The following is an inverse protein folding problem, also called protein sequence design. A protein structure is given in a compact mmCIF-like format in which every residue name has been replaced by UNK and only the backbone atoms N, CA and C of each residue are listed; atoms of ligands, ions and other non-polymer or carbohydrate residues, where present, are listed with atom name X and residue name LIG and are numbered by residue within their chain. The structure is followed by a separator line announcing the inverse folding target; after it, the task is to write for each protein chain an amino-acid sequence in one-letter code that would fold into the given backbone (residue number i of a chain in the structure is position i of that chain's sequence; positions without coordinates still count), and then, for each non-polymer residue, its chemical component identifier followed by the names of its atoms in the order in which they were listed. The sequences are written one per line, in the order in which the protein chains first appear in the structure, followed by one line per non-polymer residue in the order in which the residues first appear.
data_IF_616359634431
#
_entry.id   IF_616359634431
#
_cell.length_a   1.000
_cell.length_b   1.000
_cell.length_c   1.000
_cell.angle_alpha   90.00
_cell.angle_beta   90.00
_cell.angle_gamma   90.00
#
_symmetry.space_group_name_H-M   'P 1'
#
loop_
_entity.id
_entity.type
_entity.pdbx_description
1 polymer ?
#
# COMPACT_ATOMS: atom_id res chain seq x y z
N UNK A 1 -36.25 -29.12 -47.35
CA UNK A 1 -35.70 -29.36 -46.17
C UNK A 1 -35.23 -27.71 -45.59
N UNK A 2 -35.88 -27.29 -44.66
CA UNK A 2 -35.90 -26.18 -43.56
C UNK A 2 -34.97 -26.83 -41.81
N UNK A 3 -34.35 -25.46 -41.66
CA UNK A 3 -33.47 -25.92 -39.69
C UNK A 3 -32.57 -26.13 -40.42
N UNK A 4 -31.12 -25.13 -40.57
CA UNK A 4 -29.81 -25.65 -40.35
C UNK A 4 -29.40 -23.95 -39.57
N UNK A 5 -29.69 -23.04 -40.25
CA UNK A 5 -29.38 -21.51 -39.81
C UNK A 5 -29.52 -20.88 -38.69
N UNK A 6 -30.61 -21.46 -37.75
CA UNK A 6 -31.34 -21.30 -36.32
C UNK A 6 -30.28 -21.50 -35.45
N UNK A 7 -30.06 -22.87 -34.89
CA UNK A 7 -28.96 -23.40 -34.08
C UNK A 7 -27.39 -22.73 -33.42
N UNK A 8 -27.07 -22.43 -35.21
CA UNK A 8 -25.83 -21.93 -34.86
C UNK A 8 -25.38 -20.33 -34.68
N UNK A 9 -27.01 -19.70 -34.21
CA UNK A 9 -26.72 -17.91 -33.96
C UNK A 9 -27.25 -18.24 -32.23
N UNK A 10 -28.05 -19.02 -31.99
CA UNK A 10 -27.84 -19.37 -30.37
C UNK A 10 -26.50 -20.02 -29.44
N UNK A 11 -25.92 -20.30 -30.28
CA UNK A 11 -24.72 -21.17 -29.63
C UNK A 11 -23.26 -19.86 -29.19
N UNK A 12 -23.50 -18.44 -30.14
CA UNK A 12 -22.46 -17.56 -30.42
C UNK A 12 -23.09 -17.03 -28.82
N UNK A 13 -24.25 -16.69 -28.86
CA UNK A 13 -24.55 -16.02 -27.54
C UNK A 13 -24.81 -16.44 -26.32
N UNK A 14 -24.09 -17.84 -26.44
CA UNK A 14 -23.96 -18.49 -24.97
C UNK A 14 -22.50 -18.39 -24.13
N UNK A 15 -21.78 -17.95 -25.37
CA UNK A 15 -20.45 -18.38 -25.16
C UNK A 15 -19.88 -16.87 -24.55
N UNK A 16 -20.98 -15.89 -24.55
CA UNK A 16 -20.72 -14.45 -24.10
C UNK A 16 -20.90 -13.94 -22.85
N UNK A 17 -21.50 -15.26 -22.16
CA UNK A 17 -21.82 -14.77 -20.68
C UNK A 17 -20.60 -15.29 -19.38
N UNK A 18 -19.78 -16.15 -20.32
CA UNK A 18 -18.47 -16.64 -19.64
C UNK A 18 -17.73 -15.68 -19.50
N UNK A 19 -17.44 -14.47 -19.42
CA UNK A 19 -16.72 -13.57 -19.21
C UNK A 19 -17.46 -12.63 -18.15
N UNK A 20 -18.46 -12.25 -17.72
CA UNK A 20 -19.16 -11.73 -16.79
C UNK A 20 -18.75 -12.27 -15.14
N UNK A 21 -17.83 -13.30 -14.96
CA UNK A 21 -17.90 -13.54 -13.84
C UNK A 21 -16.28 -13.43 -13.28
N UNK A 22 -15.16 -12.62 -13.73
CA UNK A 22 -14.27 -11.79 -12.84
C UNK A 22 -15.10 -10.83 -12.14
N UNK A 23 -15.73 -11.51 -10.52
CA UNK A 23 -16.23 -10.81 -9.67
C UNK A 23 -14.75 -10.50 -8.93
N UNK A 24 -14.15 -9.00 -9.19
CA UNK A 24 -13.28 -8.12 -8.55
C UNK A 24 -14.04 -8.43 -7.46
N UNK A 25 -12.99 -9.50 -6.50
CA UNK A 25 -13.06 -9.18 -5.09
C UNK A 25 -12.47 -8.08 -4.71
N UNK A 26 -13.28 -7.53 -4.07
CA UNK A 26 -13.33 -6.07 -3.01
C UNK A 26 -12.60 -6.65 -2.28
N UNK A 27 -11.61 -7.80 -2.20
CA UNK A 27 -10.09 -7.93 -1.00
C UNK A 27 -9.73 -7.03 -0.86
N UNK A 28 -9.59 -6.01 0.31
CA UNK A 28 -8.80 -5.45 0.90
C UNK A 28 -7.14 -5.88 0.60
N UNK A 29 -6.39 -4.91 -0.06
CA UNK A 29 -5.27 -5.29 -0.61
C UNK A 29 -3.70 -5.92 0.67
N UNK A 30 -4.54 -5.19 1.69
CA UNK A 30 -3.55 -5.05 2.91
C UNK A 30 -3.69 -6.02 3.97
N UNK A 31 -2.71 -6.75 4.75
CA UNK A 31 -2.92 -8.09 5.08
C UNK A 31 -3.07 -7.54 6.94
N UNK A 32 -4.29 -8.57 7.45
CA UNK A 32 -4.83 -8.24 8.62
C UNK A 32 -4.03 -7.95 9.90
N UNK A 33 -4.17 -7.29 10.88
CA UNK A 33 -3.24 -7.44 11.93
C UNK A 33 -2.71 -8.46 12.76
N UNK A 34 -3.39 -9.48 12.86
CA UNK A 34 -3.45 -10.84 13.73
C UNK A 34 -2.45 -11.64 12.51
N UNK A 35 -2.26 -11.23 11.72
CA UNK A 35 -1.37 -12.07 10.92
C UNK A 35 0.34 -11.81 10.41
N UNK A 36 0.43 -10.78 11.65
CA UNK A 36 1.38 -10.27 11.43
C UNK A 36 2.19 -10.27 12.75
N UNK A 37 3.18 -10.09 13.19
CA UNK A 37 4.20 -10.18 14.52
C UNK A 37 5.32 -9.43 14.47
N UNK A 38 6.02 -9.04 13.62
CA UNK A 38 6.55 -7.87 13.33
C UNK A 38 6.12 -6.90 11.92
N UNK A 39 7.02 -5.82 11.80
CA UNK A 39 6.87 -5.19 10.29
C UNK A 39 8.59 -4.79 10.48
N UNK A 40 9.11 -4.72 9.43
CA UNK A 40 10.46 -4.07 8.75
C UNK A 40 10.19 -2.83 8.03
N UNK A 41 10.57 -1.39 8.15
CA UNK A 41 10.30 -0.83 7.71
C UNK A 41 11.73 0.02 7.07
N UNK A 42 11.73 0.41 5.56
CA UNK A 42 13.05 0.65 4.98
C UNK A 42 12.94 2.15 4.33
N UNK A 43 13.43 3.49 4.56
CA UNK A 43 13.04 4.31 4.06
C UNK A 43 14.73 4.58 3.15
N UNK A 44 15.04 5.03 2.00
CA UNK A 44 15.92 4.98 1.18
C UNK A 44 15.79 6.83 0.56
N UNK A 45 16.82 7.63 0.57
CA UNK A 45 16.72 8.70 0.53
C UNK A 45 17.38 8.47 -1.00
N UNK A 46 17.11 9.89 -1.72
CA UNK A 46 17.76 10.21 -3.02
C UNK A 46 18.83 9.96 -3.76
N UNK A 47 19.88 10.05 -2.78
CA UNK A 47 21.57 9.38 -2.64
C UNK A 47 21.73 7.90 -2.84
N UNK A 48 20.56 7.28 -2.41
CA UNK A 48 20.58 6.01 -1.99
C UNK A 48 21.27 5.05 -0.44
N UNK A 49 21.03 6.53 0.64
CA UNK A 49 21.46 5.99 1.40
C UNK A 49 20.12 5.40 2.60
N UNK A 50 19.94 3.81 3.26
CA UNK A 50 18.75 3.68 3.32
C UNK A 50 18.94 3.35 5.10
N UNK A 51 17.63 3.85 5.38
CA UNK A 51 17.25 3.58 7.46
C UNK A 51 16.22 2.57 7.47
N UNK A 52 16.45 1.74 8.10
CA UNK A 52 15.26 0.76 8.99
C UNK A 52 15.34 0.95 10.30
N UNK A 53 14.14 0.37 10.27
CA UNK A 53 13.49 -0.09 11.75
C UNK A 53 12.64 -0.47 12.14
N UNK A 54 12.43 -1.62 12.84
CA UNK A 54 11.62 -2.99 13.28
C UNK A 54 10.76 -2.63 14.18
N UNK A 55 9.83 -3.46 14.27
CA UNK A 55 8.58 -2.65 15.36
C UNK A 55 7.59 -4.01 15.28
N UNK A 56 7.48 -4.32 16.66
CA UNK A 56 6.44 -5.59 16.62
C UNK A 56 5.66 -5.48 18.03
N UNK A 57 5.42 -4.53 18.93
CA UNK A 57 4.46 -3.62 19.27
C UNK A 57 2.99 -3.74 18.18
N UNK A 58 2.16 -4.27 19.24
CA UNK A 58 1.02 -4.76 18.76
C UNK A 58 -0.35 -3.23 18.21
N UNK A 59 0.13 -2.21 18.85
CA UNK A 59 -0.59 -1.31 19.00
C UNK A 59 0.47 -0.41 17.24
N UNK A 60 1.17 -0.49 17.49
CA UNK A 60 2.08 0.28 16.39
C UNK A 60 1.74 -0.55 15.13
N UNK A 61 1.69 -2.19 14.90
CA UNK A 61 1.73 -2.66 14.00
C UNK A 61 -0.25 -2.28 13.73
N UNK A 62 -0.79 -2.15 14.44
CA UNK A 62 -2.01 -1.80 14.37
C UNK A 62 -2.56 -0.62 13.55
N UNK A 63 -1.66 0.55 13.61
CA UNK A 63 -1.54 1.54 13.17
C UNK A 63 -1.14 2.02 12.08
N UNK A 64 0.20 1.42 11.84
CA UNK A 64 0.61 1.33 10.56
C UNK A 64 -0.02 0.22 9.41
N UNK A 65 -0.92 -0.21 9.55
CA UNK A 65 -1.46 -1.48 9.00
C UNK A 65 -3.08 -0.46 8.86
N UNK A 66 -3.75 0.32 9.55
CA UNK A 66 -4.83 1.13 9.55
C UNK A 66 -4.05 2.42 8.58
N UNK A 67 -3.24 2.84 8.80
CA UNK A 67 -2.34 4.22 7.95
C UNK A 67 -2.54 3.36 6.21
N UNK A 68 -1.97 2.12 6.33
CA UNK A 68 -2.20 1.63 4.88
C UNK A 68 -3.43 1.46 4.49
N UNK A 69 -4.20 0.78 5.35
CA UNK A 69 -5.76 0.77 5.06
C UNK A 69 -6.67 1.82 4.16
N UNK A 70 -5.98 3.24 4.61
CA UNK A 70 -6.56 4.23 4.62
C UNK A 70 -6.47 5.15 3.13
N UNK A 71 -5.19 4.35 2.74
CA UNK A 71 -4.93 4.75 1.09
C UNK A 71 -6.02 3.81 0.04
N UNK A 72 -6.85 2.90 0.22
CA UNK A 72 -7.62 1.81 -0.19
C UNK A 72 -9.29 1.80 0.23
N UNK A 73 -9.22 2.20 1.52
CA UNK A 73 -10.65 2.14 2.30
C UNK A 73 -10.85 3.58 2.96
N UNK A 74 -11.97 4.05 3.01
CA UNK A 74 -12.46 5.27 3.57
C UNK A 74 -12.04 5.64 5.11
N UNK A 75 -11.99 4.24 5.68
CA UNK A 75 -11.95 4.22 7.09
C UNK A 75 -11.27 2.85 7.81
N UNK A 76 -10.03 3.00 8.83
CA UNK A 76 -9.74 2.30 9.85
C UNK A 76 -9.89 2.92 10.68
N UNK A 77 -10.28 2.22 12.25
CA UNK A 77 -10.39 2.59 13.48
C UNK A 77 -8.90 2.92 14.10
N UNK A 78 -7.92 1.87 13.63
CA UNK A 78 -6.98 1.78 13.94
C UNK A 78 -5.91 3.11 13.61
N UNK A 79 -6.21 3.69 12.47
CA UNK A 79 -5.06 4.62 11.86
C UNK A 79 -5.02 5.77 12.69
N UNK A 80 -4.26 6.83 12.92
CA UNK A 80 -3.58 7.61 13.01
C UNK A 80 -2.85 8.67 12.14
N UNK A 81 -3.43 9.72 12.29
CA UNK A 81 -3.15 10.80 11.19
C UNK A 81 -1.26 11.48 11.88
N UNK A 82 -0.68 11.47 10.56
CA UNK A 82 0.65 12.56 10.94
C UNK A 82 0.89 13.53 10.03
N UNK A 83 0.21 14.29 10.21
CA UNK A 83 0.08 15.61 9.49
C UNK A 83 0.83 16.61 9.18
N UNK A 84 2.19 15.97 8.77
CA UNK A 84 3.25 16.99 8.68
C UNK A 84 3.62 17.46 7.47
N UNK A 85 4.02 18.89 7.08
CA UNK A 85 4.86 18.46 5.74
C UNK A 85 6.03 18.20 5.55
N UNK A 86 6.12 16.98 4.22
CA UNK A 86 7.03 16.59 3.68
C UNK A 86 7.29 17.47 2.42
N UNK A 87 9.29 17.66 3.16
CA UNK A 87 9.91 18.71 2.44
C UNK A 87 9.91 18.09 0.70
N UNK A 88 10.46 19.09 -0.15
CA UNK A 88 10.75 18.79 -1.03
C UNK A 88 11.49 17.11 -1.33
N UNK A 89 12.57 16.97 -0.65
CA UNK A 89 13.38 15.69 -0.66
C UNK A 89 12.59 14.49 -0.07
N UNK A 90 12.26 14.31 0.52
CA UNK A 90 11.06 13.49 1.66
C UNK A 90 10.36 12.95 0.56
N UNK A 91 9.20 13.79 -0.02
CA UNK A 91 8.23 13.23 -1.18
C UNK A 91 8.76 12.33 -1.78
N UNK A 92 10.42 12.76 -2.49
CA UNK A 92 10.96 11.71 -3.77
C UNK A 92 11.51 10.66 -2.81
N UNK A 93 11.82 10.18 -1.60
CA UNK A 93 12.24 9.03 -1.32
C UNK A 93 11.53 7.66 -1.44
N UNK A 94 12.47 6.84 -1.38
CA UNK A 94 11.62 5.40 -1.51
C UNK A 94 11.61 4.78 0.19
N UNK A 95 10.18 3.81 -0.09
CA UNK A 95 9.50 3.53 1.45
C UNK A 95 9.38 2.00 0.61
N UNK A 96 9.61 1.09 2.12
CA UNK A 96 9.19 -0.31 2.01
C UNK A 96 9.15 -0.82 3.17
N UNK A 97 7.55 -1.70 3.18
CA UNK A 97 7.50 -2.21 4.59
C UNK A 97 7.22 -3.76 4.27
N UNK A 98 7.90 -4.43 5.11
CA UNK A 98 7.56 -6.10 5.42
C UNK A 98 7.30 -6.29 6.25
N UNK A 99 6.17 -6.97 6.10
CA UNK A 99 5.26 -7.62 7.35
C UNK A 99 5.93 -8.90 7.73
N UNK A 100 5.92 -9.59 8.47
CA UNK A 100 6.79 -10.94 9.42
C UNK A 100 5.43 -11.91 9.75
N UNK A 101 5.20 -12.84 9.67
CA UNK A 101 4.76 -13.69 10.72
C UNK A 101 6.10 -15.22 10.43
N UNK A 102 5.68 -15.84 12.08
CA UNK A 102 6.80 -16.40 11.92
C UNK A 102 8.05 -16.39 10.97
N UNK A 103 8.76 -15.18 11.45
CA UNK A 103 10.22 -14.63 10.44
C UNK A 103 10.16 -14.85 8.89
N UNK A 104 9.29 -15.27 8.70
CA UNK A 104 8.26 -15.36 7.24
C UNK A 104 7.78 -13.61 6.06
N UNK A 105 7.86 -13.24 5.33
CA UNK A 105 7.51 -12.24 4.69
C UNK A 105 6.43 -12.46 4.66
N UNK A 106 5.31 -12.03 4.85
CA UNK A 106 3.83 -12.07 4.55
C UNK A 106 3.03 -11.01 3.79
N UNK A 107 3.97 -10.01 3.92
CA UNK A 107 3.80 -9.11 2.94
C UNK A 107 4.55 -8.13 2.26
N UNK A 108 5.00 -7.50 1.28
CA UNK A 108 5.87 -6.19 0.87
C UNK A 108 5.48 -5.15 0.22
N UNK A 109 5.17 -3.96 1.20
CA UNK A 109 4.61 -2.69 0.19
C UNK A 109 5.68 -2.19 0.36
N UNK A 110 5.62 -1.04 -0.81
CA UNK A 110 6.42 0.15 -1.60
C UNK A 110 5.75 0.58 -1.75
N UNK A 111 6.75 2.11 -1.35
CA UNK A 111 5.69 3.33 -1.98
C UNK A 111 6.66 4.01 -2.48
N UNK A 112 6.57 4.40 -3.60
CA UNK A 112 7.34 4.76 -4.82
C UNK A 112 6.92 6.55 -5.01
N UNK A 113 7.92 7.09 -5.45
CA UNK A 113 7.91 8.34 -6.56
C UNK A 113 6.78 8.69 -7.45
N UNK A 114 6.16 9.71 -6.83
CA UNK A 114 4.32 9.91 -7.21
C UNK A 114 3.34 8.99 -6.96
N UNK A 115 2.73 9.24 -6.28
CA UNK A 115 1.63 8.22 -5.47
C UNK A 115 2.05 6.99 -6.06
N UNK A 116 2.71 6.36 -6.09
CA UNK A 116 2.30 4.30 -6.75
C UNK A 116 3.11 3.89 -5.22
N UNK A 117 1.77 3.55 -5.36
CA UNK A 117 2.05 2.07 -3.94
C UNK A 117 2.24 0.42 -4.67
N UNK A 118 3.40 -0.27 -4.67
CA UNK A 118 2.98 -1.53 -4.89
C UNK A 118 2.80 -2.35 -3.52
N UNK A 119 2.02 -3.37 -3.68
CA UNK A 119 1.75 -4.36 -2.50
C UNK A 119 1.64 -6.12 -3.19
N UNK A 120 2.74 -6.26 -2.48
CA UNK A 120 3.50 -7.89 -3.22
C UNK A 120 3.98 -7.58 -5.04
N UNK A 121 2.84 -7.94 -5.40
CA UNK A 121 3.27 -7.90 -7.21
C UNK A 121 1.93 -6.68 -7.63
N UNK A 122 1.17 -6.48 -6.82
CA UNK A 122 0.08 -5.54 -7.46
C UNK A 122 0.24 -3.82 -7.56
N UNK A 123 -0.20 -2.92 -8.74
CA UNK A 123 0.61 -1.57 -8.24
C UNK A 123 -0.68 -0.81 -8.39
N UNK A 124 -0.60 -0.32 -7.53
CA UNK A 124 -1.82 1.05 -7.34
C UNK A 124 -1.35 2.31 -7.81
N UNK A 125 -2.14 2.92 -7.95
CA UNK A 125 -1.92 4.59 -8.28
C UNK A 125 -2.80 5.21 -7.34
N UNK A 126 -2.67 5.96 -5.62
CA UNK A 126 -3.32 6.99 -5.32
C UNK A 126 -3.83 7.86 -6.04
N UNK A 127 -5.03 8.22 -5.57
CA UNK A 127 -6.09 9.04 -6.26
C UNK A 127 -5.00 10.41 -5.58
N UNK A 128 -5.32 11.79 -6.29
CA UNK A 128 -5.36 12.82 -5.42
C UNK A 128 -6.01 13.20 -4.06
N UNK A 129 -7.18 12.56 -4.37
CA UNK A 129 -8.17 12.41 -2.91
C UNK A 129 -7.44 11.80 -1.70
N UNK A 130 -6.50 11.32 -2.10
CA UNK A 130 -5.96 10.26 -1.24
C UNK A 130 -4.52 10.58 -0.51
N UNK A 131 -3.84 11.97 -1.48
CA UNK A 131 -2.36 12.48 -0.87
C UNK A 131 -2.26 12.91 0.19
N UNK A 132 -3.39 13.02 0.96
CA UNK A 132 -3.39 13.91 2.70
C UNK A 132 -2.53 11.91 3.39
N UNK A 133 -3.82 11.06 3.16
CA UNK A 133 -3.31 9.46 3.35
C UNK A 133 -1.85 9.22 2.90
N UNK A 134 -1.68 9.72 1.80
CA UNK A 134 0.12 8.96 1.34
C UNK A 134 0.84 9.55 2.37
N UNK A 135 0.56 11.00 2.29
CA UNK A 135 1.64 12.08 3.01
C UNK A 135 1.62 11.49 4.36
N UNK A 136 0.64 11.49 5.21
CA UNK A 136 0.34 10.92 6.83
C UNK A 136 1.22 9.37 6.82
N UNK A 137 1.01 8.33 5.83
CA UNK A 137 1.67 7.33 5.19
C UNK A 137 3.27 7.47 5.80
N UNK A 138 3.85 7.97 4.50
CA UNK A 138 5.16 8.47 4.58
C UNK A 138 5.68 9.31 5.83
N UNK A 139 5.49 9.98 6.81
CA UNK A 139 5.38 10.65 8.22
C UNK A 139 5.66 9.73 9.01
N UNK A 140 4.47 8.87 8.55
CA UNK A 140 4.60 7.68 10.32
C UNK A 140 5.77 7.00 10.03
N UNK A 141 6.25 6.64 8.61
CA UNK A 141 7.76 6.30 7.73
C UNK A 141 8.82 6.78 8.35
N UNK A 142 8.84 7.74 8.14
CA UNK A 142 9.58 9.06 8.56
C UNK A 142 10.16 8.85 9.52
N UNK A 143 9.01 8.95 10.81
CA UNK A 143 9.39 9.51 12.02
C UNK A 143 9.78 7.87 12.98
N UNK A 144 9.07 6.89 12.86
CA UNK A 144 9.89 5.54 13.15
C UNK A 144 11.38 5.67 13.04
N UNK A 145 11.59 5.89 11.40
CA UNK A 145 13.45 5.86 11.21
C UNK A 145 14.16 6.76 11.11
N UNK A 146 13.07 7.69 12.74
CA UNK A 146 14.35 8.86 12.85
C UNK A 146 14.86 10.27 11.90
N UNK A 147 14.23 10.14 10.88
CA UNK A 147 14.10 10.65 9.37
C UNK A 147 13.23 11.80 9.30
N UNK A 148 12.25 11.94 10.67
CA UNK A 148 11.79 13.44 10.71
C UNK A 148 12.18 14.54 11.03
N UNK A 149 13.26 14.60 11.74
CA UNK A 149 13.94 16.16 12.20
C UNK A 149 15.82 16.15 11.72
N UNK A 150 15.74 15.21 10.45
CA UNK A 150 17.42 15.38 10.21
C UNK A 150 17.68 16.44 8.82
N UNK A 151 17.20 17.08 9.13
CA UNK A 151 17.07 18.39 7.67
C UNK A 151 17.46 19.99 8.87
N UNK A 152 16.91 20.61 10.07
CA UNK A 152 16.97 21.45 10.31
C UNK A 152 18.80 21.66 10.86
N UNK A 153 19.37 20.92 11.11
CA UNK A 153 20.92 21.14 11.59
C UNK A 153 21.56 21.36 10.43
N UNK A 154 21.54 21.14 9.42
CA UNK A 154 22.59 21.63 8.22
C UNK A 154 22.40 23.34 8.11
N UNK A 155 22.12 23.81 8.97
CA UNK A 155 21.81 25.74 8.50
C UNK A 155 22.45 26.66 9.35
N UNK A 156 23.77 26.39 9.61
CA UNK A 156 24.57 27.09 10.57
C UNK A 156 25.97 27.33 10.50
#
# INVERSE_FOLDING_TARGET
MKKNKFIIMTVVSLCCLIFLSACKKTSNPVISADKVDKAVIFVKDDKGKEHSWEGQDSNFLKTLLGNINLLFDKSDTNAQRFDMDLTSEQKIFKYQIKFYKENKVVQDIQVSKNNKVTIDRDKFTIGEDKEKELNSLKNHLLLVTGLSHQLNDNSQ
#
